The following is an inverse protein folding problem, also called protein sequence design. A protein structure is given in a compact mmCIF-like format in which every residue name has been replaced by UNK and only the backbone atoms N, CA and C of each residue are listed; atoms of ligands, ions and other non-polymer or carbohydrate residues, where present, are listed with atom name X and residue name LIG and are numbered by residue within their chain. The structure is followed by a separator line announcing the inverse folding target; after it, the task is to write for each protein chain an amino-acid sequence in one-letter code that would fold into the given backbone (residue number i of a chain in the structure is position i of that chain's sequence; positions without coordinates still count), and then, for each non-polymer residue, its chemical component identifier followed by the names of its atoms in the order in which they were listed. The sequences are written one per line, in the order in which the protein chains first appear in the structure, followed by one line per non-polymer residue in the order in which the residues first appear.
data_IF_444868182649
#
_entry.id   IF_444868182649
#
_cell.length_a   1.000
_cell.length_b   1.000
_cell.length_c   1.000
_cell.angle_alpha   90.00
_cell.angle_beta   90.00
_cell.angle_gamma   90.00
#
_symmetry.space_group_name_H-M   'P 1'
#
loop_
_entity.id
_entity.type
_entity.pdbx_description
1 polymer ?
#
# COMPACT_ATOMS: atom_id res chain seq x y z
N UNK A 1 30.24 -10.04 -13.69
CA UNK A 1 28.76 -10.53 -13.44
C UNK A 1 28.88 -10.42 -12.04
N UNK A 2 27.96 -9.42 -11.25
CA UNK A 2 27.93 -9.17 -10.16
C UNK A 2 27.41 -7.91 -9.72
N UNK A 3 27.11 -7.26 -9.19
CA UNK A 3 26.73 -6.02 -8.31
C UNK A 3 25.90 -5.10 -9.82
N UNK A 4 24.88 -5.38 -9.90
CA UNK A 4 23.80 -4.54 -10.43
C UNK A 4 22.22 -4.46 -9.59
N UNK A 5 21.90 -5.12 -9.48
CA UNK A 5 20.55 -5.30 -8.57
C UNK A 5 20.96 -5.01 -7.21
N UNK A 6 22.42 -5.03 -6.44
CA UNK A 6 22.03 -4.33 -5.16
C UNK A 6 21.98 -3.29 -5.05
N UNK A 7 22.49 -2.31 -6.00
CA UNK A 7 21.97 -0.67 -6.14
C UNK A 7 20.77 -0.26 -6.25
N UNK A 8 19.67 -1.27 -6.70
CA UNK A 8 18.50 -0.89 -6.83
C UNK A 8 17.65 -0.97 -5.66
N UNK A 9 18.14 -2.00 -4.68
CA UNK A 9 17.69 -1.87 -3.35
C UNK A 9 18.41 -0.97 -2.38
N UNK A 10 19.70 -0.30 -2.46
CA UNK A 10 20.26 0.82 -1.68
C UNK A 10 19.93 2.19 -2.30
N UNK A 11 19.70 2.70 -3.76
CA UNK A 11 19.27 3.73 -3.87
C UNK A 11 18.26 3.84 -3.29
N UNK A 12 16.94 3.12 -3.10
CA UNK A 12 15.71 3.23 -2.86
C UNK A 12 15.87 3.86 -1.19
N UNK A 13 16.77 2.63 -0.62
CA UNK A 13 17.19 3.00 0.86
C UNK A 13 17.55 4.11 0.87
N UNK A 14 18.25 5.26 0.36
CA UNK A 14 18.87 6.58 0.17
C UNK A 14 17.67 7.83 0.40
N UNK A 15 16.93 7.14 -0.71
CA UNK A 15 15.66 8.08 -0.46
C UNK A 15 14.53 8.28 1.11
N UNK A 16 14.95 6.93 1.83
CA UNK A 16 14.27 6.95 2.90
C UNK A 16 14.80 7.67 3.91
N UNK A 17 15.82 8.05 4.05
CA UNK A 17 16.30 9.05 5.34
C UNK A 17 16.11 10.56 5.16
N UNK A 18 15.72 10.94 3.65
CA UNK A 18 14.91 12.11 3.69
C UNK A 18 13.90 12.76 3.38
N UNK A 19 12.81 11.78 3.97
CA UNK A 19 11.57 12.30 3.54
C UNK A 19 11.01 12.01 5.22
N UNK A 20 10.20 12.63 5.55
CA UNK A 20 9.53 13.15 7.00
C UNK A 20 8.97 11.75 6.84
N UNK A 21 9.74 11.03 7.83
CA UNK A 21 9.40 9.67 9.06
C UNK A 21 8.00 8.92 8.59
N UNK A 22 6.87 9.96 8.28
CA UNK A 22 5.26 9.82 8.33
C UNK A 22 4.88 8.68 7.11
N UNK A 23 5.01 7.48 7.51
CA UNK A 23 3.87 6.76 6.58
C UNK A 23 4.42 5.45 5.60
N UNK A 24 5.84 5.04 5.38
CA UNK A 24 5.57 4.24 4.52
C UNK A 24 5.98 2.98 5.79
N UNK A 25 4.96 2.19 5.30
CA UNK A 25 4.51 0.83 6.30
C UNK A 25 4.48 -0.35 5.64
N UNK A 26 5.36 -1.23 6.25
CA UNK A 26 5.40 -2.98 5.84
C UNK A 26 4.16 -3.62 6.01
N UNK A 27 3.02 -3.89 5.58
CA UNK A 27 1.92 -4.81 5.35
C UNK A 27 2.99 -6.48 5.97
N UNK A 28 3.39 -6.48 4.98
CA UNK A 28 3.74 -8.22 5.10
C UNK A 28 5.44 -8.08 4.27
N UNK A 29 5.81 -9.02 4.60
CA UNK A 29 7.61 -9.25 4.00
C UNK A 29 7.69 -8.80 2.20
N UNK A 30 6.48 -8.80 1.30
CA UNK A 30 6.64 -8.33 0.54
C UNK A 30 5.71 -7.56 -0.02
N UNK A 31 5.31 -6.88 0.81
CA UNK A 31 4.75 -5.66 0.69
C UNK A 31 4.10 -4.66 1.48
N UNK A 32 4.63 -2.92 0.84
CA UNK A 32 4.89 -1.95 1.51
C UNK A 32 3.43 -1.19 1.26
N UNK A 33 3.13 -0.30 1.91
CA UNK A 33 1.89 0.91 2.01
C UNK A 33 2.43 2.21 2.61
N UNK A 34 2.33 2.88 1.26
CA UNK A 34 2.19 4.55 1.69
C UNK A 34 1.16 5.30 1.68
N UNK A 35 1.01 6.00 2.69
CA UNK A 35 -0.31 6.98 2.71
C UNK A 35 -0.15 8.08 2.78
N UNK A 36 -1.10 8.67 2.21
CA UNK A 36 -0.74 10.37 2.16
C UNK A 36 -2.01 11.14 2.01
N UNK A 37 -2.07 11.93 3.64
CA UNK A 37 -3.39 12.58 4.11
C UNK A 37 -3.25 12.31 5.86
N UNK A 38 -4.59 12.56 6.08
CA UNK A 38 -4.52 12.09 7.28
C UNK A 38 -4.23 10.63 7.91
N UNK A 39 -2.90 11.35 9.23
CA UNK A 39 -2.38 9.94 9.97
C UNK A 39 -3.28 9.60 10.49
N UNK A 40 -4.68 9.91 11.21
CA UNK A 40 -5.02 9.08 12.41
C UNK A 40 -6.22 7.96 11.57
N UNK A 41 -5.96 8.32 10.09
CA UNK A 41 -6.89 7.79 9.62
C UNK A 41 -5.98 6.80 8.63
N UNK A 42 -4.86 6.96 8.50
CA UNK A 42 -3.88 5.83 7.59
C UNK A 42 -3.40 4.67 8.66
N UNK A 43 -3.41 5.05 10.14
CA UNK A 43 -3.38 4.00 10.98
C UNK A 43 -4.60 2.83 11.63
N UNK A 44 -5.57 3.54 11.18
CA UNK A 44 -7.00 2.90 10.86
C UNK A 44 -6.66 1.48 9.77
N UNK A 45 -6.29 2.51 8.86
CA UNK A 45 -6.55 1.66 7.70
C UNK A 45 -5.43 0.94 7.73
N UNK A 46 -4.35 0.68 7.95
CA UNK A 46 -2.86 0.06 8.41
C UNK A 46 -3.36 -1.13 9.14
N UNK A 47 -3.86 -0.76 10.53
CA UNK A 47 -4.14 -1.88 11.01
C UNK A 47 -5.33 -2.84 10.35
N UNK A 48 -6.60 -2.76 9.97
CA UNK A 48 -7.01 -3.33 9.22
C UNK A 48 -6.51 -4.19 8.07
N UNK A 49 -6.05 -3.85 7.17
CA UNK A 49 -5.09 -4.17 6.13
C UNK A 49 -4.17 -5.14 6.58
N UNK A 50 -3.57 -4.94 7.98
CA UNK A 50 -2.33 -6.32 8.55
C UNK A 50 -3.41 -7.07 9.21
N UNK A 51 -4.42 -6.98 9.68
CA UNK A 51 -5.13 -8.25 10.08
C UNK A 51 -6.21 -8.95 8.72
N UNK A 52 -5.88 -8.23 7.83
CA UNK A 52 -6.27 -9.27 6.70
C UNK A 52 -5.27 -9.99 6.14
N UNK A 53 -4.23 -9.09 5.92
CA UNK A 53 -2.91 -9.97 5.32
C UNK A 53 -3.06 -11.47 6.14
N UNK A 54 -2.93 -11.12 7.31
CA UNK A 54 -2.56 -12.36 8.60
C UNK A 54 -3.95 -13.40 8.22
N UNK A 55 -5.11 -13.04 8.19
CA UNK A 55 -6.15 -13.44 8.28
C UNK A 55 -6.35 -14.15 7.21
N UNK A 56 -6.31 -13.86 5.79
CA UNK A 56 -5.74 -14.38 4.44
C UNK A 56 -4.92 -15.63 4.20
N UNK A 57 -3.49 -15.31 5.20
CA UNK A 57 -2.54 -16.79 5.22
C UNK A 57 -2.76 -17.62 6.34
N UNK A 58 -3.72 -17.36 7.26
CA UNK A 58 -4.12 -18.42 7.68
C UNK A 58 -5.32 -19.50 7.34
N UNK A 59 -6.40 -18.39 6.97
CA UNK A 59 -6.97 -19.20 5.91
C UNK A 59 -6.98 -19.98 4.56
N UNK A 60 -5.73 -19.47 3.65
CA UNK A 60 -5.49 -19.82 2.45
C UNK A 60 -4.25 -20.38 2.44
N UNK A 61 -3.37 -20.67 3.41
CA UNK A 61 -2.30 -21.04 3.82
C UNK A 61 -0.91 -20.18 2.58
N UNK A 62 -1.13 -18.89 1.99
CA UNK A 62 -0.87 -18.53 0.79
C UNK A 62 -0.38 -17.27 1.12
N UNK A 63 0.65 -16.79 0.80
CA UNK A 63 0.96 -15.43 1.48
C UNK A 63 -0.18 -14.26 0.43
N UNK A 64 -0.64 -13.13 0.60
CA UNK A 64 -1.59 -12.25 -0.29
C UNK A 64 -0.91 -11.87 -1.13
N UNK A 65 -1.92 -11.78 -2.37
CA UNK A 65 -0.98 -10.94 -3.30
C UNK A 65 -1.38 -9.17 -3.59
N UNK A 66 -0.39 -8.70 -4.32
CA UNK A 66 -0.31 -7.41 -4.26
C UNK A 66 -1.91 -6.83 -4.48
N UNK A 67 -2.61 -7.39 -5.27
CA UNK A 67 -3.99 -6.92 -6.29
C UNK A 67 -4.77 -6.97 -5.39
N UNK A 68 -4.97 -8.74 -4.39
CA UNK A 68 -5.79 -8.50 -3.35
C UNK A 68 -6.25 -7.52 -2.45
N UNK A 69 -4.75 -7.11 -1.89
CA UNK A 69 -4.62 -6.52 -1.00
C UNK A 69 -5.05 -4.74 -1.02
N UNK A 70 -5.09 -4.39 -2.72
CA UNK A 70 -5.67 -3.18 -3.50
C UNK A 70 -7.06 -3.02 -3.50
N UNK A 71 -7.83 -4.25 -3.41
CA UNK A 71 -9.34 -4.52 -3.72
C UNK A 71 -9.58 -4.15 -2.55
N UNK A 72 -9.12 -4.93 -1.26
CA UNK A 72 -9.55 -4.92 -0.11
C UNK A 72 -9.28 -3.91 0.56
N UNK A 73 -8.30 -2.55 -0.18
CA UNK A 73 -7.82 -1.21 0.60
C UNK A 73 -9.06 -0.36 0.10
N UNK A 74 -9.22 -0.36 -1.26
CA UNK A 74 -10.29 0.15 -1.99
C UNK A 74 -11.66 -0.18 -1.58
N UNK A 75 -12.19 -1.16 -1.45
CA UNK A 75 -13.49 -1.55 -0.57
C UNK A 75 -13.80 -1.26 0.55
N UNK A 76 -13.09 -1.29 1.16
CA UNK A 76 -13.10 -0.11 2.80
C UNK A 76 -12.79 1.02 2.31
N UNK A 77 -12.04 1.89 1.32
CA UNK A 77 -12.59 2.82 0.98
C UNK A 77 -13.83 3.34 0.64
N UNK A 78 -14.05 2.43 -0.20
CA UNK A 78 -15.85 2.68 -1.25
C UNK A 78 -16.91 2.29 0.04
N UNK A 79 -16.52 1.24 0.93
CA UNK A 79 -17.75 1.30 2.45
C UNK A 79 -18.14 2.30 2.75
N UNK A 80 -16.67 3.12 3.08
CA UNK A 80 -17.52 4.17 4.37
C UNK A 80 -17.31 5.47 2.99
N UNK A 81 -17.86 6.07 2.51
CA UNK A 81 -18.34 6.51 1.02
C UNK A 81 -19.76 6.42 1.11
N UNK A 82 -20.42 5.05 0.95
CA UNK A 82 -21.81 4.77 1.10
C UNK A 82 -22.35 4.32 2.22
N UNK A 83 -21.58 4.50 3.24
CA UNK A 83 -22.68 3.98 4.78
C UNK A 83 -22.66 5.59 5.15
N UNK A 84 -24.02 5.78 5.53
CA UNK A 84 -24.24 7.63 6.36
C UNK A 84 -23.73 7.13 7.62
N UNK A 85 -23.58 7.87 8.37
CA UNK A 85 -23.01 8.68 9.64
C UNK A 85 -21.49 8.25 9.35
N UNK A 86 -20.50 7.21 8.69
CA UNK A 86 -19.19 7.53 8.46
C UNK A 86 -18.54 8.63 7.50
N UNK A 87 -17.70 9.02 8.22
CA UNK A 87 -16.88 10.07 7.88
C UNK A 87 -15.95 9.12 6.03
N UNK A 88 -15.56 9.33 4.94
CA UNK A 88 -14.68 8.87 4.21
C UNK A 88 -13.43 8.94 4.74
N UNK A 89 -12.67 8.37 3.82
CA UNK A 89 -11.44 8.38 4.36
C UNK A 89 -10.34 9.63 3.78
N UNK A 90 -10.04 10.43 4.73
CA UNK A 90 -9.11 11.73 4.20
C UNK A 90 -7.61 11.63 3.54
N UNK A 91 -7.43 10.49 2.58
CA UNK A 91 -6.23 9.94 2.53
C UNK A 91 -6.15 9.30 0.77
N UNK A 92 -5.14 9.29 -0.17
CA UNK A 92 -4.57 8.62 -0.65
C UNK A 92 -3.79 7.37 -0.59
N UNK A 93 -3.60 5.94 -0.71
CA UNK A 93 -2.64 5.21 -0.86
C UNK A 93 -1.95 4.87 -1.97
N UNK A 94 -0.45 4.03 -1.60
CA UNK A 94 -0.03 3.48 -2.60
C UNK A 94 0.38 2.55 -2.30
N UNK A 95 0.70 1.30 -2.80
CA UNK A 95 0.72 -0.09 -2.28
C UNK A 95 2.02 -0.48 -3.14
N UNK A 96 2.98 -1.01 -2.66
CA UNK A 96 4.18 -1.53 -3.94
C UNK A 96 4.66 -2.73 -3.41
N UNK A 97 4.54 -3.81 -3.55
CA UNK A 97 4.71 -4.99 -3.54
C UNK A 97 5.31 -6.36 -4.61
N UNK A 98 6.04 -7.18 -4.30
CA UNK A 98 6.41 -8.25 -5.72
C UNK A 98 5.61 -9.24 -5.13
N UNK A 99 4.64 -9.68 -6.02
CA UNK A 99 4.08 -11.08 -6.04
C UNK A 99 4.61 -12.20 -5.85
N UNK A 100 4.26 -12.73 -4.74
CA UNK A 100 4.75 -14.18 -3.98
C UNK A 100 5.03 -15.50 -4.87
N UNK A 101 4.30 -15.40 -6.26
CA UNK A 101 4.66 -16.62 -6.83
C UNK A 101 5.22 -16.11 -8.61
N UNK A 102 5.49 -14.92 -8.74
CA UNK A 102 5.86 -14.35 -9.90
C UNK A 102 7.20 -13.72 -9.64
N UNK A 103 7.62 -12.61 -8.16
CA UNK A 103 8.84 -12.18 -8.36
C UNK A 103 8.00 -10.46 -8.51
N UNK A 104 6.88 -10.21 -9.65
CA UNK A 104 7.36 -9.39 -10.63
C UNK A 104 6.87 -8.03 -9.81
N UNK A 105 7.32 -6.92 -9.45
CA UNK A 105 7.12 -5.47 -8.67
C UNK A 105 5.64 -5.11 -9.58
N UNK A 106 4.49 -5.07 -8.58
CA UNK A 106 3.61 -4.01 -8.95
C UNK A 106 3.48 -3.02 -8.10
N UNK A 107 2.81 -1.88 -8.40
CA UNK A 107 2.52 -0.61 -8.30
C UNK A 107 0.88 -0.45 -8.34
N UNK A 108 0.33 0.19 -7.17
CA UNK A 108 -0.96 0.23 -7.56
C UNK A 108 -1.56 1.79 -6.57
N UNK A 109 -1.83 2.13 -7.00
CA UNK A 109 -2.72 3.49 -6.16
C UNK A 109 -4.02 3.74 -6.12
N UNK A 110 -4.66 3.50 -5.04
CA UNK A 110 -5.87 4.13 -4.65
C UNK A 110 -6.64 5.48 -3.96
N UNK A 111 -7.88 5.44 -4.27
CA UNK A 111 -8.07 7.15 -4.04
C UNK A 111 -9.15 6.77 -3.19
N UNK A 112 -9.75 7.76 -2.14
CA UNK A 112 -10.80 7.27 -1.17
C UNK A 112 -12.01 7.58 -1.29
N UNK A 113 -12.50 7.55 -2.95
CA UNK A 113 -13.32 7.23 -3.85
C UNK A 113 -13.46 5.52 -3.71
N UNK A 114 -12.56 4.88 -3.39
CA UNK A 114 -12.48 3.42 -3.80
C UNK A 114 -11.99 3.10 -4.94
N UNK A 115 -11.41 3.78 -6.30
CA UNK A 115 -10.99 3.64 -7.10
C UNK A 115 -9.41 3.35 -6.67
N UNK A 116 -9.22 2.43 -8.11
CA UNK A 116 -7.94 1.55 -8.11
C UNK A 116 -6.98 1.92 -9.58
N UNK A 117 -5.95 2.08 -9.45
CA UNK A 117 -5.01 2.54 -10.63
C UNK A 117 -3.57 1.68 -10.34
N UNK A 118 -3.19 0.92 -11.47
CA UNK A 118 -1.95 0.24 -11.79
C UNK A 118 -1.17 0.69 -12.77
N UNK A 119 -0.39 2.21 -12.26
CA UNK A 119 0.41 2.78 -12.89
C UNK A 119 1.99 2.71 -12.68
N UNK A 120 2.39 2.70 -13.67
CA UNK A 120 4.08 2.27 -13.71
C UNK A 120 5.06 3.33 -13.01
N UNK A 121 4.65 4.69 -12.78
CA UNK A 121 5.14 5.17 -11.64
C UNK A 121 3.79 6.40 -11.50
N UNK A 122 4.18 6.84 -9.88
CA UNK A 122 3.13 8.17 -9.50
C UNK A 122 3.56 8.30 -8.28
N UNK A 123 3.21 9.90 -8.19
CA UNK A 123 3.57 10.99 -7.30
C UNK A 123 2.65 10.85 -6.50
N UNK A 124 2.62 11.40 -5.30
CA UNK A 124 1.52 11.90 -4.77
C UNK A 124 1.81 12.75 -3.20
N UNK A 125 1.25 14.06 -3.43
CA UNK A 125 1.50 15.25 -2.36
C UNK A 125 1.35 16.19 -3.11
N UNK A 126 1.88 17.85 -2.09
CA UNK A 126 1.38 18.56 -2.74
C UNK A 126 1.73 19.53 -3.88
N UNK A 127 2.76 19.15 -4.22
CA UNK A 127 3.62 19.13 -5.82
C UNK A 127 3.65 18.17 -7.03
N UNK A 128 2.58 17.27 -6.92
CA UNK A 128 2.48 15.66 -7.51
C UNK A 128 1.26 16.37 -8.31
#
# INVERSE_FOLDING_TARGET
MRCTIMYFFYDVLECWEKMRISEIVNLDDHIALVCAGLKADALVLVNKTRIECQSHRHTVEDPVTVEYITRYIAGLQQKNTQSGGVRPFGLSTLIIGFDPHTGVPSLYKTDPSGTFSAPKANAAGRNS
#
